data_IF_805300740948
#
_entry.id   IF_805300740948
#
_cell.length_a   1.000
_cell.length_b   1.000
_cell.length_c   1.000
_cell.angle_alpha   90.00
_cell.angle_beta   90.00
_cell.angle_gamma   90.00
#
_symmetry.space_group_name_H-M   'P 1'
#
loop_
_entity.id
_entity.type
_entity.pdbx_description
1 polymer ?
#
# COMPACT_ATOMS: atom_id res chain seq x y z
N UNK A 1 -26.85 9.43 23.26
CA UNK A 1 -27.14 9.43 21.95
C UNK A 1 -26.31 10.40 20.52
N UNK A 2 -26.66 11.53 20.76
CA UNK A 2 -25.79 11.90 19.70
C UNK A 2 -23.99 11.69 19.90
N UNK A 3 -23.68 11.36 20.75
CA UNK A 3 -22.61 10.23 20.58
C UNK A 3 -21.83 9.56 20.14
N UNK A 4 -22.82 8.40 19.32
CA UNK A 4 -22.71 7.27 18.52
C UNK A 4 -23.34 7.68 17.62
N UNK A 5 -23.94 8.35 17.02
CA UNK A 5 -24.32 9.07 16.03
C UNK A 5 -23.70 8.39 14.57
N UNK A 6 -22.58 8.54 14.60
CA UNK A 6 -21.82 8.26 13.13
C UNK A 6 -21.69 6.49 13.35
N UNK A 7 -22.19 5.40 13.99
CA UNK A 7 -21.98 4.25 14.14
C UNK A 7 -23.30 4.02 13.86
N UNK A 8 -24.28 4.24 13.47
CA UNK A 8 -25.98 4.20 13.14
C UNK A 8 -26.15 4.24 11.36
N UNK A 9 -25.16 5.25 10.87
CA UNK A 9 -24.85 5.71 9.71
C UNK A 9 -24.28 4.76 9.05
N UNK A 10 -25.51 4.31 7.36
CA UNK A 10 -24.94 3.41 6.47
C UNK A 10 -23.71 3.65 6.24
N UNK A 11 -22.74 2.80 5.78
CA UNK A 11 -21.43 2.48 5.29
C UNK A 11 -21.06 2.00 4.06
N UNK A 12 -20.30 1.98 3.05
CA UNK A 12 -20.38 1.38 1.90
C UNK A 12 -19.43 -0.13 2.17
N UNK A 13 -20.26 -1.17 2.05
CA UNK A 13 -19.26 -2.54 2.47
C UNK A 13 -18.37 -2.93 1.41
N UNK A 14 -18.69 -2.57 0.52
CA UNK A 14 -17.40 -2.81 -0.72
C UNK A 14 -17.38 -2.08 -1.43
N UNK A 15 -15.51 -1.27 -2.21
CA UNK A 15 -16.03 -0.70 -3.20
C UNK A 15 -15.65 -1.70 -4.81
N UNK A 16 -16.45 -1.30 -5.54
CA UNK A 16 -16.31 -1.94 -6.89
C UNK A 16 -15.73 -1.57 -8.01
N UNK A 17 -14.86 -1.76 -8.36
CA UNK A 17 -13.84 -1.25 -9.57
C UNK A 17 -13.72 -2.02 -10.41
N UNK A 18 -14.17 -1.33 -11.58
CA UNK A 18 -14.67 -1.45 -13.25
C UNK A 18 -13.12 -1.57 -13.96
N UNK A 19 -12.17 -1.72 -14.66
CA UNK A 19 -11.49 -1.22 -15.99
C UNK A 19 -12.70 -0.71 -16.67
N UNK A 20 -11.82 0.12 -17.41
CA UNK A 20 -12.08 1.17 -18.70
C UNK A 20 -11.26 0.46 -20.05
N UNK A 21 -11.27 1.53 -20.80
CA UNK A 21 -10.30 0.28 -22.31
C UNK A 21 -8.99 0.17 -21.90
N UNK A 22 -8.64 1.37 -20.74
CA UNK A 22 -6.69 0.67 -20.52
C UNK A 22 -7.10 0.56 -18.43
N UNK A 23 -7.38 -0.78 -18.51
CA UNK A 23 -6.89 -1.30 -17.35
C UNK A 23 -5.92 -0.72 -16.02
N UNK A 24 -5.26 0.07 -17.10
CA UNK A 24 -4.02 0.70 -15.64
C UNK A 24 -3.68 1.91 -15.49
N UNK A 25 -4.79 2.50 -16.70
CA UNK A 25 -4.67 3.95 -16.92
C UNK A 25 -5.99 4.32 -16.27
N UNK A 26 -7.54 3.80 -16.92
CA UNK A 26 -8.97 3.94 -16.56
C UNK A 26 -9.96 2.86 -15.46
N UNK A 27 -10.27 3.23 -14.43
CA UNK A 27 -10.83 2.75 -13.89
C UNK A 27 -12.38 3.80 -13.27
N UNK A 28 -13.63 3.29 -13.49
CA UNK A 28 -14.90 3.41 -12.59
C UNK A 28 -14.82 2.59 -10.95
N UNK A 29 -14.73 3.22 -10.18
CA UNK A 29 -14.68 3.28 -9.12
C UNK A 29 -16.28 3.46 -8.45
N UNK A 30 -16.75 2.17 -8.46
CA UNK A 30 -18.45 2.78 -7.39
C UNK A 30 -18.60 2.09 -5.54
N UNK A 31 -19.23 3.35 -4.97
CA UNK A 31 -18.97 3.17 -3.55
C UNK A 31 -20.47 3.27 -3.17
N UNK A 32 -21.72 2.23 -3.09
CA UNK A 32 -22.84 2.01 -2.19
C UNK A 32 -23.06 0.72 -1.05
N UNK A 33 -23.96 1.32 0.11
CA UNK A 33 -24.59 2.38 -0.22
C UNK A 33 -23.95 3.33 0.69
N UNK A 34 -24.59 4.61 0.47
CA UNK A 34 -24.04 6.08 0.92
C UNK A 34 -25.04 7.02 1.81
N UNK A 35 -25.21 7.23 2.97
CA UNK A 35 -26.16 8.21 3.06
C UNK A 35 -26.01 9.01 2.33
N UNK A 36 -27.23 9.61 2.63
CA UNK A 36 -27.88 10.97 1.42
C UNK A 36 -27.11 12.32 1.88
N UNK A 37 -26.54 12.48 0.63
CA UNK A 37 -25.43 13.90 0.47
C UNK A 37 -23.78 13.33 0.38
N UNK A 38 -23.46 12.35 1.27
CA UNK A 38 -21.89 11.69 1.31
C UNK A 38 -21.79 11.30 -0.29
N UNK A 39 -22.16 10.92 -0.98
CA UNK A 39 -21.72 11.15 -2.46
C UNK A 39 -21.27 12.53 -3.00
N UNK A 40 -22.21 13.53 -2.70
CA UNK A 40 -21.53 14.95 -3.40
C UNK A 40 -20.01 15.30 -2.76
N UNK A 41 -20.00 15.08 -1.13
CA UNK A 41 -19.29 15.06 0.22
C UNK A 41 -18.26 14.48 -0.67
N UNK A 42 -18.39 12.75 -0.81
CA UNK A 42 -16.75 12.56 -0.60
C UNK A 42 -16.59 12.27 -2.41
N UNK A 43 -17.13 12.86 -2.98
CA UNK A 43 -17.16 12.53 -4.45
C UNK A 43 -16.17 13.89 -4.81
N UNK A 44 -16.74 14.94 -4.52
CA UNK A 44 -16.01 16.54 -4.12
C UNK A 44 -14.80 16.37 -3.73
N UNK A 45 -14.86 15.80 -2.53
CA UNK A 45 -13.41 15.74 -1.44
C UNK A 45 -12.23 14.92 -2.21
N UNK A 46 -12.78 13.52 -2.61
CA UNK A 46 -11.69 12.60 -3.10
C UNK A 46 -11.48 12.90 -4.33
N UNK A 47 -12.01 13.89 -5.75
CA UNK A 47 -12.02 14.34 -6.87
C UNK A 47 -10.79 15.93 -6.85
N UNK A 48 -10.94 16.23 -5.52
CA UNK A 48 -9.73 17.76 -5.33
C UNK A 48 -8.60 17.36 -5.05
N UNK A 49 -8.78 16.06 -3.93
CA UNK A 49 -7.11 15.51 -3.53
C UNK A 49 -7.04 15.01 -4.63
N UNK A 50 -7.56 14.29 -5.15
CA UNK A 50 -6.70 13.26 -6.54
C UNK A 50 -5.89 13.91 -7.90
N UNK A 51 -6.58 15.22 -7.89
CA UNK A 51 -5.97 16.26 -9.13
C UNK A 51 -4.71 17.15 -8.13
N UNK A 52 -4.78 17.27 -7.09
CA UNK A 52 -4.00 18.16 -6.65
C UNK A 52 -3.21 17.71 -5.42
N UNK A 53 -2.97 16.31 -4.59
CA UNK A 53 -2.36 15.92 -3.84
C UNK A 53 -1.62 15.25 -4.00
N UNK A 54 -1.76 14.38 -4.64
CA UNK A 54 -1.02 13.22 -4.66
C UNK A 54 0.80 13.55 -5.80
N UNK A 55 1.16 12.90 -5.52
CA UNK A 55 3.22 12.89 -5.59
C UNK A 55 3.26 12.29 -6.66
N UNK A 56 3.66 12.87 -7.47
CA UNK A 56 4.27 12.29 -9.16
C UNK A 56 5.70 12.72 -9.80
N UNK A 57 6.32 12.32 -11.12
CA UNK A 57 7.48 12.85 -11.40
C UNK A 57 6.87 14.10 -12.59
N UNK A 58 7.80 14.85 -12.79
CA UNK A 58 8.02 15.21 -13.94
C UNK A 58 9.23 16.12 -14.77
N UNK A 59 9.35 16.73 -15.54
CA UNK A 59 10.54 17.64 -15.97
C UNK A 59 10.57 18.65 -15.23
N UNK A 60 11.56 19.47 -15.07
CA UNK A 60 11.39 20.30 -14.61
C UNK A 60 12.60 21.38 -15.11
N UNK A 61 13.62 21.41 -15.85
CA UNK A 61 14.31 21.68 -17.03
C UNK A 61 14.67 21.00 -17.84
N UNK A 62 15.00 21.38 -19.55
CA UNK A 62 15.50 20.87 -20.20
C UNK A 62 17.16 21.92 -20.78
N UNK A 63 18.37 21.38 -20.83
CA UNK A 63 19.19 22.26 -21.74
C UNK A 63 19.16 21.44 -23.09
N UNK A 64 19.30 21.87 -24.53
CA UNK A 64 19.14 21.73 -25.49
C UNK A 64 21.26 22.44 -26.34
N UNK A 65 21.59 21.57 -26.47
CA UNK A 65 22.76 21.95 -26.93
C UNK A 65 22.88 23.03 -28.04
N UNK A 66 23.25 24.15 -28.28
CA UNK A 66 23.41 25.35 -29.06
C UNK A 66 22.22 26.28 -29.28
N UNK A 67 21.17 26.00 -27.38
CA UNK A 67 19.89 27.11 -27.64
C UNK A 67 20.33 27.46 -26.77
N UNK A 68 19.90 28.58 -26.62
CA UNK A 68 20.27 29.88 -25.54
C UNK A 68 18.99 30.10 -24.49
N UNK A 69 17.59 29.67 -25.00
CA UNK A 69 16.08 30.27 -24.41
C UNK A 69 15.12 29.62 -25.41
N UNK A 70 14.41 29.70 -24.84
CA UNK A 70 13.04 28.83 -25.30
C UNK A 70 12.11 29.71 -26.72
N UNK A 71 12.76 30.52 -26.83
CA UNK A 71 12.22 31.24 -28.53
C UNK A 71 13.33 30.84 -29.45
N UNK A 72 13.82 30.05 -29.57
CA UNK A 72 14.91 29.80 -30.19
C UNK A 72 14.29 28.69 -31.39
N UNK A 73 15.20 28.61 -32.55
CA UNK A 73 14.72 27.30 -33.68
C UNK A 73 16.11 26.76 -33.55
N UNK A 74 16.28 25.89 -34.05
CA UNK A 74 17.42 24.36 -33.89
C UNK A 74 17.44 24.41 -35.65
N UNK A 75 18.57 24.16 -35.94
CA UNK A 75 18.78 24.40 -37.67
C UNK A 75 18.54 22.53 -37.98
N UNK A 76 18.08 22.56 -38.72
CA UNK A 76 17.66 21.28 -39.24
C UNK A 76 16.50 20.14 -38.44
N UNK A 77 15.61 21.01 -37.89
CA UNK A 77 14.52 20.36 -36.95
C UNK A 77 13.68 21.16 -36.99
N UNK A 78 12.24 20.54 -37.31
CA UNK A 78 11.29 20.97 -38.27
C UNK A 78 10.41 21.96 -36.65
N UNK A 79 10.39 21.63 -35.82
CA UNK A 79 9.49 22.33 -34.64
C UNK A 79 10.75 23.21 -34.04
N UNK A 80 9.65 24.15 -33.28
CA UNK A 80 10.42 25.43 -32.80
C UNK A 80 10.52 24.77 -31.29
N UNK A 81 11.64 25.29 -30.21
CA UNK A 81 12.34 25.08 -28.43
C UNK A 81 10.70 24.88 -28.57
N UNK A 82 10.06 26.00 -28.57
CA UNK A 82 9.04 26.58 -27.71
C UNK A 82 7.78 24.90 -27.74
N UNK A 83 7.48 24.80 -29.37
CA UNK A 83 6.69 23.50 -29.84
C UNK A 83 7.64 22.25 -28.82
N UNK A 84 9.02 21.59 -28.68
CA UNK A 84 9.75 20.54 -28.04
C UNK A 84 9.08 21.20 -26.82
N UNK A 85 9.64 22.52 -25.78
CA UNK A 85 9.49 21.75 -24.69
C UNK A 85 7.85 21.54 -24.48
N UNK A 86 6.85 22.56 -25.02
CA UNK A 86 5.35 21.71 -24.85
C UNK A 86 5.17 20.16 -24.83
N UNK A 87 5.90 19.78 -26.11
CA UNK A 87 5.86 18.26 -25.97
C UNK A 87 6.45 17.87 -24.87
N UNK A 88 7.54 18.10 -24.29
CA UNK A 88 8.51 17.47 -22.81
C UNK A 88 7.80 17.49 -22.02
N UNK A 89 6.66 18.51 -21.24
CA UNK A 89 5.87 19.16 -20.39
C UNK A 89 5.07 17.68 -20.52
N UNK A 90 4.84 17.02 -21.61
CA UNK A 90 3.74 16.03 -21.16
C UNK A 90 4.15 14.43 -21.26
N UNK A 91 5.20 14.36 -21.61
CA UNK A 91 6.16 13.01 -20.94
C UNK A 91 5.66 12.69 -19.42
N UNK A 92 4.41 11.58 -19.52
CA UNK A 92 4.77 10.58 -18.36
C UNK A 92 5.46 10.17 -18.28
N UNK A 93 6.39 10.52 -16.79
CA UNK A 93 7.37 9.38 -15.83
C UNK A 93 6.75 8.86 -14.42
N UNK A 94 7.56 7.59 -14.64
CA UNK A 94 7.63 7.09 -13.02
C UNK A 94 8.89 6.94 -12.46
N UNK A 95 8.99 7.69 -11.43
CA UNK A 95 10.66 7.68 -10.36
C UNK A 95 10.19 7.04 -9.19
N UNK A 96 11.00 6.50 -9.13
CA UNK A 96 11.32 6.14 -7.56
C UNK A 96 12.25 6.47 -6.96
N UNK A 97 11.91 6.69 -5.47
CA UNK A 97 13.26 7.89 -4.56
C UNK A 97 12.85 9.37 -4.84
N UNK A 98 13.76 10.03 -4.51
CA UNK A 98 14.11 11.04 -4.19
C UNK A 98 14.87 11.69 -4.50
N UNK A 99 14.55 13.56 -5.05
CA UNK A 99 15.89 14.10 -5.46
C UNK A 99 15.55 14.41 -6.97
N UNK A 100 16.29 15.50 -7.91
CA UNK A 100 16.45 14.93 -8.51
C UNK A 100 17.59 14.49 -9.84
N UNK A 101 16.94 13.92 -10.62
CA UNK A 101 17.57 13.18 -12.04
C UNK A 101 18.06 13.46 -12.96
N UNK A 102 18.91 13.48 -14.08
CA UNK A 102 19.47 13.96 -15.19
C UNK A 102 19.37 12.66 -16.06
N UNK A 103 18.45 12.91 -17.20
CA UNK A 103 18.49 11.96 -18.32
C UNK A 103 18.85 12.61 -19.39
N UNK A 104 19.47 12.09 -20.74
CA UNK A 104 19.72 12.38 -21.61
C UNK A 104 19.53 11.78 -22.48
N UNK A 105 19.45 12.80 -23.78
CA UNK A 105 18.62 11.97 -25.25
C UNK A 105 20.33 12.77 -26.16
N UNK A 106 20.40 11.73 -27.49
CA UNK A 106 21.00 12.26 -28.28
C UNK A 106 20.72 11.25 -29.50
N UNK A 107 20.21 11.83 -31.38
CA UNK A 107 19.74 11.21 -31.82
C UNK A 107 20.04 12.44 -33.31
N UNK A 108 20.64 11.35 -34.31
CA UNK A 108 21.22 11.51 -35.58
C UNK A 108 19.99 11.48 -36.56
N UNK A 109 19.47 12.82 -37.32
CA UNK A 109 18.83 12.63 -38.08
C UNK A 109 18.91 11.73 -39.60
N UNK A 110 17.98 11.71 -40.66
CA UNK A 110 16.60 12.27 -41.08
C UNK A 110 15.48 11.19 -39.53
N UNK A 111 14.51 11.60 -39.02
CA UNK A 111 13.64 11.20 -38.42
C UNK A 111 13.09 11.52 -37.29
N UNK A 112 11.79 10.81 -36.41
CA UNK A 112 10.64 11.47 -35.70
C UNK A 112 11.74 11.37 -34.07
N UNK A 113 11.93 12.07 -33.16
CA UNK A 113 12.60 11.77 -31.72
C UNK A 113 11.20 11.73 -31.05
N UNK A 114 11.54 10.68 -30.13
CA UNK A 114 10.20 10.23 -29.40
C UNK A 114 10.77 9.99 -27.57
N UNK A 115 10.05 10.09 -26.69
CA UNK A 115 10.37 10.20 -25.91
C UNK A 115 10.95 8.72 -25.19
N UNK A 116 11.08 8.20 -26.01
CA UNK A 116 11.19 6.29 -26.29
C UNK A 116 12.85 6.49 -26.28
N UNK A 117 13.28 7.52 -27.35
CA UNK A 117 14.70 7.68 -27.34
C UNK A 117 15.88 8.43 -26.06
N UNK A 118 14.98 8.76 -24.68
CA UNK A 118 15.66 9.18 -24.04
C UNK A 118 16.07 7.89 -23.23
N UNK A 119 17.94 8.48 -22.79
CA UNK A 119 18.34 7.55 -21.84
C UNK A 119 17.71 7.43 -20.63
N UNK A 120 17.37 6.62 -20.17
CA UNK A 120 16.75 7.20 -18.50
C UNK A 120 17.88 6.53 -17.67
N UNK A 121 17.72 6.78 -16.64
CA UNK A 121 19.32 6.35 -15.53
C UNK A 121 18.55 6.13 -13.66
N UNK A 122 18.32 4.51 -13.93
CA UNK A 122 18.01 3.82 -12.52
C UNK A 122 16.46 3.63 -12.50
N UNK A 123 15.82 4.51 -11.51
CA UNK A 123 14.76 4.15 -11.21
C UNK A 123 13.89 5.10 -11.63
N UNK A 124 13.99 5.70 -13.32
CA UNK A 124 13.58 6.60 -13.80
C UNK A 124 13.39 5.75 -14.72
N UNK A 125 11.55 6.01 -15.11
CA UNK A 125 10.94 4.97 -16.05
C UNK A 125 9.98 6.03 -16.98
N UNK A 126 9.90 5.66 -18.53
CA UNK A 126 9.09 6.58 -19.44
C UNK A 126 7.75 5.71 -19.70
N UNK A 127 6.91 6.03 -19.19
CA UNK A 127 5.35 5.54 -19.27
C UNK A 127 4.67 6.00 -21.11
N UNK A 128 5.42 6.89 -21.91
CA UNK A 128 4.52 6.69 -23.47
C UNK A 128 5.93 7.32 -24.26
N UNK A 129 6.47 6.15 -24.23
CA UNK A 129 7.64 6.21 -24.98
C UNK A 129 7.16 6.84 -26.54
N UNK A 130 6.19 6.89 -27.60
CA UNK A 130 5.37 6.91 -28.47
C UNK A 130 5.87 8.44 -28.63
N UNK A 131 5.69 9.41 -27.66
CA UNK A 131 5.39 10.46 -27.68
C UNK A 131 6.22 11.21 -28.66
N UNK A 132 5.96 12.18 -29.70
CA UNK A 132 6.82 12.81 -30.52
C UNK A 132 7.07 13.90 -29.76
N UNK A 133 8.47 13.79 -29.74
CA UNK A 133 9.18 15.38 -29.47
C UNK A 133 9.49 16.46 -30.44
N UNK A 134 10.12 16.08 -31.33
CA UNK A 134 10.27 16.73 -32.61
C UNK A 134 10.59 15.70 -33.90
N UNK A 135 11.25 16.38 -35.13
CA UNK A 135 11.12 15.86 -36.29
C UNK A 135 12.55 16.40 -36.73
N UNK A 136 13.44 15.45 -36.98
CA UNK A 136 15.31 15.79 -37.69
C UNK A 136 14.85 15.98 -39.10
N UNK A 137 15.55 16.75 -39.92
CA UNK A 137 15.95 16.60 -41.47
C UNK A 137 17.05 16.11 -41.43
N UNK A 138 17.83 15.57 -42.68
CA UNK A 138 19.02 15.06 -43.40
C UNK A 138 20.33 15.75 -42.77
N UNK A 139 21.24 14.69 -41.78
CA UNK A 139 22.44 15.70 -41.36
C UNK A 139 22.18 16.29 -39.95
N UNK A 140 20.81 16.08 -39.44
CA UNK A 140 20.65 17.17 -38.35
C UNK A 140 20.74 16.23 -36.85
N UNK A 141 21.67 16.53 -35.88
CA UNK A 141 21.82 16.18 -34.53
C UNK A 141 21.12 17.40 -33.62
N UNK A 142 20.56 16.61 -32.78
CA UNK A 142 20.13 16.94 -31.42
C UNK A 142 20.28 16.32 -29.88
N UNK A 143 21.19 17.08 -29.07
CA UNK A 143 21.57 17.02 -28.06
C UNK A 143 20.91 17.20 -26.60
N UNK A 144 19.97 16.76 -26.40
CA UNK A 144 19.18 16.94 -25.04
C UNK A 144 19.79 16.39 -23.17
N UNK A 145 19.53 17.17 -22.33
CA UNK A 145 19.45 16.98 -21.53
C UNK A 145 18.39 17.15 -20.54
N UNK A 146 18.12 16.13 -20.03
CA UNK A 146 16.52 16.42 -18.66
C UNK A 146 16.58 16.42 -16.95
N UNK A 147 16.25 17.28 -16.99
CA UNK A 147 16.43 17.37 -15.14
C UNK A 147 14.99 16.94 -15.02
N UNK A 148 14.67 16.00 -13.99
CA UNK A 148 13.73 15.42 -13.53
C UNK A 148 13.68 15.15 -12.08
N UNK A 149 11.92 15.61 -11.38
CA UNK A 149 12.12 15.65 -10.06
C UNK A 149 10.54 15.11 -9.02
N UNK A 150 10.45 14.92 -8.62
CA UNK A 150 9.29 14.86 -7.68
C UNK A 150 8.65 15.74 -6.96
N UNK A 151 7.31 15.64 -7.25
CA UNK A 151 6.47 16.87 -6.30
C UNK A 151 4.86 16.53 -6.63
N UNK A 152 4.33 17.67 -6.62
CA UNK A 152 3.04 17.49 -6.20
C UNK A 152 2.15 18.23 -7.04
N UNK A 153 0.96 18.25 -7.83
CA UNK A 153 0.16 19.30 -8.61
C UNK A 153 0.53 20.11 -9.90
N UNK A 154 0.79 21.29 -9.99
CA UNK A 154 1.44 21.96 -11.08
C UNK A 154 2.26 22.83 -10.40
N UNK A 155 3.02 23.35 -10.81
CA UNK A 155 4.56 23.65 -10.89
C UNK A 155 5.05 25.02 -11.97
N UNK A 156 4.48 25.98 -12.17
CA UNK A 156 4.97 26.62 -13.29
C UNK A 156 6.38 26.72 -13.39
N UNK A 157 6.96 26.96 -14.45
CA UNK A 157 8.71 27.27 -15.23
C UNK A 157 9.14 28.10 -14.37
N UNK A 158 8.68 29.26 -14.25
CA UNK A 158 9.39 29.99 -13.46
C UNK A 158 9.66 29.85 -11.85
N UNK A 159 8.58 29.17 -11.15
CA UNK A 159 9.14 28.53 -9.90
C UNK A 159 10.54 27.12 -9.88
N UNK A 160 10.49 27.04 -10.93
CA UNK A 160 11.84 25.58 -11.35
C UNK A 160 12.70 26.66 -11.79
N UNK A 161 13.26 27.59 -11.80
CA UNK A 161 14.39 28.61 -12.35
C UNK A 161 14.90 28.81 -11.23
N UNK A 162 16.02 28.49 -10.60
CA UNK A 162 16.67 28.52 -9.86
C UNK A 162 17.46 29.80 -10.24
N UNK A 163 18.38 30.59 -8.74
CA UNK A 163 19.31 31.72 -9.28
C UNK A 163 20.35 31.72 -9.69
N UNK A 164 21.07 30.77 -9.58
CA UNK A 164 22.49 29.72 -10.49
C UNK A 164 22.15 28.89 -11.17
N UNK A 165 21.16 28.95 -11.94
CA UNK A 165 20.71 28.50 -13.38
C UNK A 165 22.01 28.73 -14.64
N UNK A 166 22.28 27.47 -15.12
CA UNK A 166 23.37 27.78 -16.13
C UNK A 166 22.45 28.68 -17.04
N UNK A 167 23.49 29.61 -18.28
CA UNK A 167 23.05 29.45 -19.21
C UNK A 167 22.74 28.56 -20.70
N UNK A 168 21.36 28.68 -20.57
CA UNK A 168 20.67 27.97 -21.72
C UNK A 168 20.18 26.59 -21.25
N UNK A 169 20.08 26.06 -19.77
CA UNK A 169 19.39 25.83 -19.25
C UNK A 169 17.36 26.64 -19.40
N UNK A 170 16.79 26.01 -19.86
CA UNK A 170 15.36 26.43 -20.12
C UNK A 170 14.73 25.75 -19.18
N UNK A 171 13.37 26.35 -17.96
CA UNK A 171 12.59 25.62 -17.21
C UNK A 171 11.38 25.54 -18.01
N UNK A 172 10.81 24.31 -17.19
CA UNK A 172 9.48 23.85 -17.93
C UNK A 172 8.13 23.49 -16.80
N UNK A 173 7.49 23.80 -17.05
CA UNK A 173 5.99 23.64 -16.00
C UNK A 173 6.05 22.11 -16.24
N UNK A 174 5.85 21.72 -15.06
CA UNK A 174 6.16 20.43 -14.37
C UNK A 174 4.13 20.19 -13.53
N UNK A 175 4.13 19.05 -14.50
CA UNK A 175 2.81 18.69 -13.96
C UNK A 175 3.06 17.15 -13.46
N UNK A 176 3.16 17.27 -12.18
CA UNK A 176 3.80 16.35 -11.45
C UNK A 176 2.44 15.61 -10.84
N UNK A 177 1.16 15.60 -10.80
CA UNK A 177 -0.11 14.83 -10.79
C UNK A 177 -0.53 13.80 -11.51
N UNK A 178 -0.25 12.55 -10.87
CA UNK A 178 -0.24 11.54 -11.88
C UNK A 178 -1.51 11.29 -12.38
N UNK A 179 -2.74 11.85 -12.05
CA UNK A 179 -4.12 11.91 -11.96
C UNK A 179 -4.58 12.65 -13.39
N UNK A 180 -4.87 12.25 -14.56
CA UNK A 180 -4.89 13.61 -15.59
C UNK A 180 -6.47 13.86 -15.59
N UNK A 181 -7.40 12.78 -15.37
CA UNK A 181 -9.04 13.46 -15.14
C UNK A 181 -9.84 12.48 -13.70
N UNK A 182 -10.60 13.55 -13.73
CA UNK A 182 -11.08 12.29 -12.84
C UNK A 182 -12.83 13.36 -12.75
N UNK A 183 -14.13 12.22 -12.84
CA UNK A 183 -15.09 12.71 -13.34
C UNK A 183 -15.91 11.96 -11.86
N UNK A 184 -17.33 12.37 -11.66
CA UNK A 184 -17.70 11.52 -11.11
C UNK A 184 -19.25 11.83 -10.53
N UNK A 185 -20.39 10.96 -11.14
CA UNK A 185 -21.74 11.20 -10.86
C UNK A 185 -22.21 10.41 -9.50
N UNK A 186 -23.48 11.17 -9.21
CA UNK A 186 -24.54 10.42 -7.96
C UNK A 186 -25.58 9.84 -8.57
N UNK A 187 -26.25 8.65 -8.16
CA UNK A 187 -27.43 7.90 -8.17
C UNK A 187 -28.28 7.68 -7.25
N UNK A 188 -29.18 7.64 -7.08
CA UNK A 188 -29.78 6.87 -6.10
C UNK A 188 -30.07 5.37 -6.16
N UNK A 189 -29.10 4.85 -5.02
CA UNK A 189 -29.75 3.15 -4.50
C UNK A 189 -30.67 2.66 -3.45
N UNK A 190 -30.24 1.49 -3.55
CA UNK A 190 -31.65 0.88 -2.42
C UNK A 190 -30.90 -0.12 -1.42
N UNK A 191 -31.52 0.59 0.08
CA UNK A 191 -31.19 -1.06 0.75
C UNK A 191 -32.06 -1.08 1.70
N UNK A 192 -32.58 -2.31 1.14
CA UNK A 192 -33.81 -3.04 1.90
C UNK A 192 -35.13 -1.88 1.13
N UNK A 193 -36.11 -1.38 2.00
CA UNK A 193 -36.80 -0.94 2.12
C UNK A 193 -36.80 0.74 1.60
N UNK A 194 -35.57 1.35 1.84
CA UNK A 194 -35.29 2.56 1.72
C UNK A 194 -35.40 2.99 -0.08
N UNK A 195 -35.20 3.82 -0.32
CA UNK A 195 -34.72 4.17 -1.63
C UNK A 195 -33.93 5.57 -2.09
N UNK A 196 -33.24 5.63 -0.59
CA UNK A 196 -33.03 7.02 -0.57
C UNK A 196 -31.11 7.52 -0.13
N UNK A 197 -30.84 6.44 -0.53
CA UNK A 197 -29.56 6.02 -0.30
C UNK A 197 -28.52 6.91 -1.52
N UNK A 198 -27.37 7.19 -1.65
CA UNK A 198 -26.29 7.77 -2.53
C UNK A 198 -25.65 6.41 -3.04
N UNK A 199 -25.15 6.71 -4.46
CA UNK A 199 -24.27 5.70 -4.92
C UNK A 199 -23.26 6.46 -5.85
N UNK A 200 -22.35 6.86 -5.41
CA UNK A 200 -20.73 7.14 -6.11
C UNK A 200 -20.50 6.63 -7.13
N UNK A 201 -20.51 7.53 -7.86
CA UNK A 201 -19.77 6.41 -9.41
C UNK A 201 -18.91 7.67 -9.75
N UNK A 202 -17.50 7.23 -9.67
CA UNK A 202 -16.10 7.85 -10.19
C UNK A 202 -15.31 7.45 -10.78
N UNK A 203 -15.08 7.87 -12.27
CA UNK A 203 -14.04 7.71 -13.42
C UNK A 203 -12.64 8.05 -12.73
N UNK A 204 -11.92 7.78 -12.97
CA UNK A 204 -10.38 7.99 -13.11
C UNK A 204 -9.56 7.39 -13.96
N UNK A 205 -8.73 9.07 -14.23
CA UNK A 205 -7.99 8.49 -15.86
C UNK A 205 -6.35 9.03 -14.65
N UNK A 206 -5.52 8.34 -15.12
CA UNK A 206 -4.09 8.25 -14.93
C UNK A 206 -2.75 8.09 -15.96
N UNK A 207 -1.75 8.64 -15.46
CA UNK A 207 -1.02 8.85 -16.50
C UNK A 207 -0.60 7.19 -16.55
N UNK A 208 -0.60 6.21 -15.86
CA UNK A 208 -0.35 4.99 -15.33
C UNK A 208 1.03 5.03 -14.30
N UNK A 209 1.52 6.06 -13.70
CA UNK A 209 2.55 6.46 -12.78
C UNK A 209 1.73 5.71 -11.73
N UNK A 210 0.62 5.49 -11.52
CA UNK A 210 0.24 4.95 -10.47
C UNK A 210 -1.14 4.58 -11.08
N UNK A 211 -1.64 3.21 -10.38
CA UNK A 211 -2.94 2.91 -11.02
C UNK A 211 -3.99 3.31 -10.36
N UNK A 212 -5.87 3.37 -11.47
CA UNK A 212 -6.73 4.20 -10.40
C UNK A 212 -6.98 4.07 -9.71
N UNK A 213 -6.86 2.89 -8.85
CA UNK A 213 -7.40 2.40 -7.61
C UNK A 213 -6.36 2.87 -6.30
N UNK A 214 -5.47 2.49 -6.70
CA UNK A 214 -4.18 3.17 -6.24
C UNK A 214 -4.42 4.82 -5.47
N UNK A 215 -4.50 5.53 -6.90
CA UNK A 215 -4.99 6.54 -6.57
C UNK A 215 -6.00 7.19 -5.81
N UNK A 216 -7.23 5.96 -5.92
CA UNK A 216 -8.12 6.53 -5.42
C UNK A 216 -8.08 5.82 -3.88
N UNK A 217 -7.25 5.17 -3.31
CA UNK A 217 -6.63 4.48 -1.67
C UNK A 217 -5.63 5.51 -1.00
N UNK A 218 -4.97 6.17 -1.96
CA UNK A 218 -4.09 7.17 -1.44
C UNK A 218 -4.87 8.62 -1.43
N UNK A 219 -5.75 9.02 -2.24
CA UNK A 219 -6.43 10.02 -1.98
C UNK A 219 -7.19 10.49 -0.25
N UNK A 220 -8.12 9.13 -0.66
CA UNK A 220 -8.70 8.38 0.77
C UNK A 220 -8.47 8.44 2.29
N UNK A 221 -6.95 8.03 1.80
CA UNK A 221 -5.85 7.95 2.97
C UNK A 221 -5.75 9.16 3.59
N UNK A 222 -5.11 10.51 2.70
CA UNK A 222 -4.93 11.57 2.72
C UNK A 222 -5.82 12.46 3.41
N UNK A 223 -6.99 12.05 3.21
CA UNK A 223 -8.26 12.92 3.61
C UNK A 223 -8.23 12.32 4.79
N UNK A 224 -8.28 10.85 5.31
CA UNK A 224 -8.80 10.63 6.38
C UNK A 224 -7.44 10.89 7.55
N UNK A 225 -5.89 11.07 7.22
CA UNK A 225 -5.08 11.96 8.08
C UNK A 225 -5.32 13.18 8.32
N UNK A 226 -5.60 14.11 7.39
CA UNK A 226 -6.35 15.38 7.08
C UNK A 226 -7.28 15.19 8.59
N UNK A 227 -8.02 14.65 8.13
CA UNK A 227 -9.14 15.33 9.20
C UNK A 227 -9.08 14.26 10.76
N UNK A 228 -8.37 13.66 10.87
CA UNK A 228 -7.88 13.11 12.19
C UNK A 228 -7.49 13.99 13.23
N UNK A 229 -7.24 15.38 12.57
CA UNK A 229 -6.69 16.86 13.79
C UNK A 229 -8.10 17.25 14.07
N UNK A 230 -8.99 16.72 13.74
CA UNK A 230 -11.10 17.55 14.18
C UNK A 230 -11.36 16.37 14.54
N UNK A 231 -10.86 14.82 14.87
CA UNK A 231 -11.44 14.20 16.24
C UNK A 231 -10.82 14.73 17.31
N UNK A 232 -11.46 15.28 18.57
CA UNK A 232 -10.60 15.49 19.54
C UNK A 232 -11.59 14.59 20.85
N UNK A 233 -12.49 13.55 20.47
CA UNK A 233 -12.87 12.69 21.68
C UNK A 233 -11.92 11.70 21.56
N UNK A 234 -11.80 11.01 22.55
CA UNK A 234 -11.26 9.59 23.13
C UNK A 234 -12.06 8.84 21.84
N UNK A 235 -11.83 7.94 21.47
CA UNK A 235 -12.79 6.87 20.81
C UNK A 235 -12.81 6.00 21.83
N UNK A 236 -13.95 5.13 22.12
CA UNK A 236 -13.88 4.26 23.41
C UNK A 236 -12.78 3.23 21.74
N UNK A 237 -11.38 2.66 22.78
CA UNK A 237 -11.15 1.75 21.88
C UNK A 237 -11.90 0.79 21.48
N UNK A 238 -12.46 0.57 20.35
CA UNK A 238 -12.90 -0.65 19.96
C UNK A 238 -11.78 -1.37 20.42
N UNK A 239 -11.77 -2.48 21.20
CA UNK A 239 -11.43 -3.69 21.92
C UNK A 239 -11.73 -4.05 20.42
N UNK A 240 -10.90 -4.08 19.57
CA UNK A 240 -10.53 -5.21 18.37
C UNK A 240 -11.21 -6.45 19.21
N UNK A 241 -12.47 -6.79 19.11
CA UNK A 241 -12.32 -8.17 19.36
C UNK A 241 -11.38 -8.77 18.49
N UNK A 242 -10.54 -9.38 19.72
CA UNK A 242 -9.17 -10.01 19.17
C UNK A 242 -10.51 -11.37 19.13
N UNK A 243 -10.70 -11.90 17.87
CA UNK A 243 -11.48 -12.74 17.44
C UNK A 243 -11.27 -13.67 18.49
N UNK A 244 -12.77 -13.68 19.68
CA UNK A 244 -12.60 -13.90 20.91
C UNK A 244 -11.97 -15.39 20.59
N UNK A 245 -10.73 -14.80 21.02
CA UNK A 245 -9.96 -16.35 21.65
C UNK A 245 -10.85 -17.36 22.45
N UNK A 246 -11.72 -18.47 22.28
CA UNK A 246 -12.73 -18.79 22.95
C UNK A 246 -11.61 -18.88 24.26
N UNK A 247 -12.08 -17.81 25.67
CA UNK A 247 -11.58 -17.44 27.35
C UNK A 247 -11.42 -18.95 27.07
N UNK A 248 -10.59 -19.25 27.00
CA UNK A 248 -10.05 -21.01 27.41
C UNK A 248 -9.83 -20.84 29.01
N UNK A 249 -10.99 -21.46 30.21
CA UNK A 249 -10.57 -21.65 31.58
C UNK A 249 -8.93 -22.12 32.00
N UNK A 250 -8.53 -22.62 30.95
CA UNK A 250 -6.86 -22.64 31.06
C UNK A 250 -6.12 -22.01 30.52
N UNK A 251 -4.81 -21.96 30.77
CA UNK A 251 -3.53 -21.36 29.90
C UNK A 251 -3.50 -22.11 28.56
N UNK A 252 -3.43 -21.21 27.48
CA UNK A 252 -3.16 -21.31 26.09
C UNK A 252 -1.82 -22.71 25.92
N UNK A 253 -1.08 -22.36 26.85
CA UNK A 253 0.12 -23.38 26.58
C UNK A 253 0.28 -24.68 26.91
N UNK A 254 -1.05 -24.83 27.57
CA UNK A 254 -1.42 -26.11 28.05
C UNK A 254 -1.60 -27.52 26.79
N UNK A 255 -2.20 -26.65 25.46
CA UNK A 255 -2.27 -27.24 24.12
C UNK A 255 -1.13 -27.61 23.91
N UNK A 256 -0.36 -26.84 24.05
CA UNK A 256 1.32 -27.51 23.36
C UNK A 256 1.29 -29.09 23.65
N UNK A 257 2.27 -29.51 22.29
CA UNK A 257 2.35 -31.12 22.67
C UNK A 257 4.22 -31.51 23.37
N UNK A 258 3.95 -32.14 24.03
CA UNK A 258 4.82 -32.47 24.96
C UNK A 258 6.06 -32.83 24.26
N UNK A 259 5.92 -32.86 23.02
CA UNK A 259 7.06 -33.28 21.68
C UNK A 259 8.06 -31.93 21.37
N UNK A 260 7.08 -31.00 22.11
CA UNK A 260 8.01 -29.64 21.65
C UNK A 260 8.54 -29.26 22.58
N UNK A 261 8.55 -29.76 24.11
CA UNK A 261 9.29 -29.47 25.17
C UNK A 261 10.68 -30.15 24.81
N UNK A 262 11.96 -29.24 25.28
CA UNK A 262 13.29 -29.82 25.39
C UNK A 262 13.73 -30.42 25.95
N UNK A 263 13.12 -31.69 26.10
CA UNK A 263 13.27 -33.21 26.73
C UNK A 263 14.18 -33.95 26.23
N UNK A 264 14.78 -34.88 26.80
CA UNK A 264 15.74 -35.67 25.95
C UNK A 264 15.12 -36.88 25.60
N UNK A 265 15.64 -37.82 24.95
CA UNK A 265 14.84 -38.66 23.94
C UNK A 265 13.99 -39.75 24.92
N UNK A 266 15.00 -39.71 25.78
CA UNK A 266 14.60 -41.07 26.67
C UNK A 266 13.15 -40.39 27.41
N UNK A 267 13.33 -38.99 28.39
CA UNK A 267 12.10 -38.76 28.57
C UNK A 267 11.08 -38.58 27.69
N UNK A 268 11.13 -38.02 26.83
CA UNK A 268 9.53 -38.09 25.72
C UNK A 268 9.19 -38.96 25.46
N UNK A 269 10.03 -40.73 25.13
CA UNK A 269 9.62 -41.45 24.94
C UNK A 269 8.91 -42.39 25.76
N UNK A 270 9.14 -41.98 27.64
CA UNK A 270 8.32 -42.28 28.53
C UNK A 270 6.83 -41.55 28.90
N UNK A 271 6.99 -40.71 28.09
CA UNK A 271 5.63 -39.61 28.09
C UNK A 271 4.81 -40.38 27.39
N UNK A 272 5.30 -40.48 26.14
CA UNK A 272 4.36 -41.28 25.05
C UNK A 272 3.95 -42.08 25.29
N UNK A 273 4.67 -43.31 25.91
CA UNK A 273 4.21 -44.82 25.86
C UNK A 273 3.03 -44.68 26.90
N UNK A 274 3.56 -43.62 28.21
CA UNK A 274 1.98 -43.56 29.03
C UNK A 274 0.63 -42.20 28.62
N UNK A 275 1.18 -42.55 26.91
CA UNK A 275 -0.29 -41.43 26.70
C UNK A 275 -0.76 -40.38 26.81
N UNK A 276 0.19 -39.36 27.29
CA UNK A 276 0.68 -38.09 28.01
C UNK A 276 1.37 -37.52 26.51
N UNK A 277 0.30 -36.34 25.57
CA UNK A 277 0.00 -35.98 24.04
C UNK A 277 0.72 -34.48 24.83
N UNK A 278 -0.07 -33.88 25.76
CA UNK A 278 -0.22 -32.32 25.96
C UNK A 278 0.56 -32.43 27.34
N UNK A 279 0.89 -30.72 27.13
CA UNK A 279 1.11 -30.37 28.53
C UNK A 279 0.33 -30.53 29.85
N UNK A 280 -0.69 -29.88 29.27
CA UNK A 280 -2.09 -30.22 30.01
C UNK A 280 -2.41 -31.43 30.98
N UNK A 281 -2.17 -32.78 30.42
CA UNK A 281 -1.53 -33.42 30.55
C UNK A 281 -0.70 -34.15 31.70
N UNK A 282 0.28 -33.80 31.20
CA UNK A 282 1.21 -33.94 32.05
C UNK A 282 1.52 -33.03 33.62
N UNK A 283 0.43 -31.91 33.37
CA UNK A 283 0.56 -31.19 34.86
C UNK A 283 -0.17 -31.41 35.91
N UNK A 284 -1.26 -32.49 35.08
CA UNK A 284 -2.35 -33.12 36.48
C UNK A 284 -1.81 -34.00 36.81
N UNK A 285 -0.58 -35.02 36.26
CA UNK A 285 -0.13 -36.29 36.77
C UNK A 285 0.74 -36.13 38.30
N UNK A 286 0.99 -36.41 39.42
CA UNK A 286 1.67 -35.77 40.37
C UNK A 286 2.81 -36.74 40.20
N UNK A 287 4.05 -36.22 40.88
CA UNK A 287 5.09 -36.88 40.95
C UNK A 287 4.98 -38.18 40.71
N UNK A 288 4.16 -38.74 41.92
CA UNK A 288 4.38 -40.05 42.58
C UNK A 288 3.35 -41.16 41.33
N UNK A 289 2.76 -40.80 40.89
CA UNK A 289 2.05 -40.76 39.18
C UNK A 289 3.14 -41.65 38.42
N UNK A 290 4.63 -40.40 38.25
CA UNK A 290 4.97 -40.13 37.38
C UNK A 290 6.29 -41.25 37.56
N UNK A 291 6.37 -41.20 38.19
CA UNK A 291 7.47 -42.53 39.23
C UNK A 291 6.98 -44.01 39.12
N UNK A 292 5.80 -44.18 38.80
CA UNK A 292 4.88 -45.33 38.67
C UNK A 292 5.55 -46.22 37.48
N UNK A 293 5.61 -44.92 36.66
CA UNK A 293 5.77 -45.10 34.96
C UNK A 293 7.05 -46.39 34.49
N UNK A 294 6.86 -47.01 33.66
CA UNK A 294 7.82 -48.26 33.57
C UNK A 294 8.76 -46.92 32.64
N UNK A 295 10.21 -47.38 32.93
CA UNK A 295 11.62 -47.00 32.51
C UNK A 295 11.67 -45.07 32.61
N UNK A 296 10.63 -44.80 33.62
CA UNK A 296 11.10 -43.60 34.41
C UNK A 296 12.06 -43.47 35.11
N UNK A 297 12.75 -42.01 35.52
CA UNK A 297 13.55 -42.03 36.74
C UNK A 297 13.39 -40.78 37.25
N UNK A 298 13.99 -40.69 38.27
CA UNK A 298 14.56 -39.26 39.23
C UNK A 298 14.93 -38.47 38.28
N UNK A 299 15.94 -38.57 37.20
CA UNK A 299 16.42 -38.16 36.74
C UNK A 299 15.36 -37.39 35.54
N UNK A 300 15.04 -37.83 34.88
CA UNK A 300 13.71 -37.20 33.95
C UNK A 300 12.48 -36.50 34.69
N UNK A 301 12.28 -37.26 35.74
CA UNK A 301 11.72 -36.31 36.43
C UNK A 301 11.45 -34.99 37.35
N UNK A 302 13.23 -34.62 37.25
CA UNK A 302 13.64 -33.24 37.38
C UNK A 302 14.05 -32.35 36.18
N UNK A 303 13.82 -32.92 35.06
CA UNK A 303 14.39 -32.32 33.91
C UNK A 303 12.96 -31.82 33.48
N UNK A 304 12.05 -32.36 33.50
CA UNK A 304 10.37 -32.63 33.18
C UNK A 304 10.22 -30.88 33.82
N UNK A 305 10.55 -31.21 35.30
CA UNK A 305 9.94 -30.12 36.32
C UNK A 305 10.99 -28.68 36.46
N UNK A 306 12.11 -28.88 35.98
CA UNK A 306 12.99 -27.37 35.36
C UNK A 306 11.95 -27.03 33.76
N UNK A 307 11.60 -27.98 33.11
CA UNK A 307 11.25 -27.47 31.77
C UNK A 307 9.89 -26.66 32.20
N UNK A 308 8.78 -27.21 32.89
CA UNK A 308 7.69 -26.70 33.90
C UNK A 308 7.69 -25.59 34.21
N UNK A 309 9.18 -25.50 34.98
CA UNK A 309 8.79 -24.37 36.14
C UNK A 309 9.43 -22.97 34.96
N UNK A 310 10.02 -23.38 33.87
CA UNK A 310 10.34 -22.06 32.99
C UNK A 310 9.39 -21.87 32.42
N UNK A 311 7.80 -22.26 32.53
CA UNK A 311 6.73 -21.94 31.87
C UNK A 311 5.86 -21.63 33.06
N UNK A 312 6.23 -21.67 34.22
CA UNK A 312 5.27 -21.18 35.56
C UNK A 312 4.10 -22.61 35.34
N UNK A 313 4.77 -23.70 34.99
CA UNK A 313 3.71 -24.91 36.06
C UNK A 313 4.66 -25.73 36.10
N UNK A 314 3.78 -26.47 37.32
CA UNK A 314 4.28 -27.81 38.30
C UNK A 314 3.37 -28.96 38.03
N UNK A 315 3.58 -29.85 38.21
CA UNK A 315 3.15 -31.24 38.28
C UNK A 315 2.00 -31.22 39.56
N UNK A 316 1.03 -31.79 39.74
CA UNK A 316 0.18 -31.77 40.08
C UNK A 316 -1.16 -30.53 40.33
N UNK A 317 -0.95 -30.27 39.67
CA UNK A 317 -2.11 -29.01 38.76
C UNK A 317 -3.45 -29.37 38.22
N UNK A 318 -4.15 -28.63 39.78
CA UNK A 318 -5.62 -28.94 38.93
C UNK A 318 -5.96 -28.00 37.77
N UNK A 319 -6.66 -28.69 36.54
CA UNK A 319 -6.74 -27.76 35.81
C UNK A 319 -8.48 -27.88 35.60
N UNK A 320 -9.18 -26.77 36.09
CA UNK A 320 -10.36 -26.95 35.64
C UNK A 320 -10.87 -27.21 34.04
N UNK A 321 -11.96 -28.22 33.43
CA UNK A 321 -11.85 -28.72 32.73
C UNK A 321 -11.09 -28.81 31.55
N UNK A 322 -10.29 -29.76 31.91
CA UNK A 322 -9.21 -30.05 31.18
C UNK A 322 -9.93 -31.72 31.14
N UNK A 323 -9.94 -32.53 30.09
CA UNK A 323 -9.46 -32.11 29.03
C UNK A 323 -10.09 -31.40 28.07
N UNK A 324 -10.54 -30.23 27.35
CA UNK A 324 -11.36 -30.06 26.55
C UNK A 324 -11.82 -30.90 25.44
N UNK A 325 -12.67 -31.12 25.08
CA UNK A 325 -13.95 -31.97 24.01
C UNK A 325 -13.39 -31.96 22.72
N UNK A 326 -12.62 -30.78 22.75
CA UNK A 326 -12.61 -30.32 21.02
C UNK A 326 -11.06 -30.23 21.02
N UNK A 327 -9.58 -31.01 21.66
CA UNK A 327 -8.94 -30.78 22.27
C UNK A 327 -7.90 -30.58 20.78
N UNK A 328 -7.95 -31.34 19.94
CA UNK A 328 -7.72 -31.11 18.22
C UNK A 328 -7.40 -30.25 17.56
N UNK A 329 -8.66 -29.89 17.45
CA UNK A 329 -9.22 -28.55 17.06
C UNK A 329 -8.71 -27.49 17.43
N UNK A 330 -8.95 -27.40 18.57
CA UNK A 330 -7.89 -26.11 19.56
C UNK A 330 -6.37 -26.18 19.60
N UNK A 331 -5.67 -27.17 19.76
CA UNK A 331 -4.31 -27.07 19.39
C UNK A 331 -3.71 -26.54 18.13
N UNK A 332 -4.84 -27.50 16.98
CA UNK A 332 -4.52 -26.55 15.50
C UNK A 332 -4.45 -25.03 14.93
N UNK A 333 -5.76 -24.68 15.64
CA UNK A 333 -6.19 -23.11 15.73
C UNK A 333 -4.62 -22.31 16.33
N UNK A 334 -4.10 -22.85 17.30
CA UNK A 334 -3.19 -22.39 17.85
C UNK A 334 -2.10 -22.67 17.18
N UNK A 335 -1.48 -23.35 16.29
CA UNK A 335 -0.57 -23.59 15.67
C UNK A 335 -0.45 -23.09 14.76
N UNK A 336 -1.64 -22.30 13.99
CA UNK A 336 -1.72 -22.11 12.89
C UNK A 336 -1.41 -20.24 13.34
N UNK A 337 -1.89 -19.95 14.45
CA UNK A 337 -1.84 -18.18 14.49
C UNK A 337 0.25 -18.01 15.50
N UNK A 338 0.93 -18.89 15.67
CA UNK A 338 2.27 -18.46 15.94
C UNK A 338 3.37 -19.20 14.99
#
# INVERSE_FOLDING_TARGET
VIQKNWQELIKPNKLEVSPGDDPKRIATVVAEPLERGFGTTLGNSLRRVLLSSLQGAAVTAIHIDGVLHEFSSIPGVREDVTDIVLNVKTIAIKMQGEGAKRMTLRKTGPGVVTAGDINTVGDVQILNPDLVLCTLDEGAEIRMEFTVDTGKGYVPAERNRTEDAPIGLIPVDSLYSPVKKVSYRIENTREGQILDYDKLIMTVETNGAVSPEDAVAYAARILQDQLQVFVNFEEPRKEEAAAAAPQLPFNPALLKKVDELELSVRSANCLKNDNIVYIGDLIQKSEAEMLRTPNFGRKSLNEIKEVLAGMGLHLGMDVPGWPPENIEDLAKRFEEHY
#
